data_IF_356427075613
#
_entry.id   IF_356427075613
#
_cell.length_a   1.000
_cell.length_b   1.000
_cell.length_c   1.000
_cell.angle_alpha   90.00
_cell.angle_beta   90.00
_cell.angle_gamma   90.00
#
_symmetry.space_group_name_H-M   'P 1'
#
loop_
_entity.id
_entity.type
_entity.pdbx_description
1 polymer ?
#
# COMPACT_ATOMS: atom_id res chain seq x y z
N UNK A 1 -3.65 -15.71 1.44
CA UNK A 1 -2.49 -15.76 0.87
C UNK A 1 -2.40 -16.84 -0.27
N UNK A 2 -2.97 -17.53 -0.67
CA UNK A 2 -3.10 -18.41 -1.78
C UNK A 2 -3.73 -17.61 -2.69
N UNK A 3 -5.04 -17.24 -2.59
CA UNK A 3 -5.02 -16.35 -2.98
C UNK A 3 -4.35 -14.73 -3.73
N UNK A 4 -3.95 -14.37 -2.70
CA UNK A 4 -2.74 -13.26 -3.52
C UNK A 4 -1.72 -13.55 -4.46
N UNK A 5 -1.28 -14.81 -4.18
CA UNK A 5 0.07 -15.47 -4.96
C UNK A 5 -0.79 -15.70 -6.56
N UNK A 6 -1.97 -16.32 -6.01
CA UNK A 6 -2.70 -17.00 -7.76
C UNK A 6 -4.00 -15.13 -8.62
N UNK A 7 -3.31 -14.80 -7.63
CA UNK A 7 -3.78 -12.85 -7.84
C UNK A 7 -2.33 -12.69 -8.72
N UNK A 8 -1.14 -12.17 -8.10
CA UNK A 8 0.42 -12.00 -8.59
C UNK A 8 0.55 -12.50 -9.60
N UNK A 9 0.17 -14.15 -9.97
CA UNK A 9 0.08 -14.41 -11.11
C UNK A 9 -0.30 -14.66 -12.32
N UNK A 10 -1.69 -13.56 -12.15
CA UNK A 10 -2.56 -13.43 -13.37
C UNK A 10 -2.37 -12.10 -13.80
N UNK A 11 -1.11 -11.12 -12.95
CA UNK A 11 -0.86 -9.49 -13.41
C UNK A 11 0.14 -9.65 -14.01
N UNK A 12 0.37 -8.51 -15.05
CA UNK A 12 1.74 -8.05 -15.66
C UNK A 12 2.19 -6.88 -14.81
N UNK A 13 3.55 -6.96 -13.67
CA UNK A 13 3.93 -6.38 -12.71
C UNK A 13 4.41 -5.36 -13.96
N UNK A 14 4.70 -4.10 -13.16
CA UNK A 14 6.07 -3.15 -13.40
C UNK A 14 7.46 -3.49 -13.37
N UNK A 15 8.46 -3.85 -14.24
CA UNK A 15 9.56 -4.40 -14.53
C UNK A 15 10.70 -3.65 -13.92
N UNK A 16 10.32 -2.43 -12.96
CA UNK A 16 11.33 -1.29 -12.47
C UNK A 16 10.13 -0.91 -11.37
N UNK A 17 11.39 0.08 -10.16
CA UNK A 17 10.64 0.73 -8.96
C UNK A 17 10.37 2.29 -10.54
N UNK A 18 9.79 2.36 -8.60
CA UNK A 18 9.46 4.38 -9.46
C UNK A 18 10.87 5.08 -9.69
N UNK A 19 11.95 4.84 -9.61
CA UNK A 19 13.37 5.56 -9.83
C UNK A 19 13.69 4.69 -11.19
N UNK A 20 12.61 3.87 -11.74
CA UNK A 20 13.46 3.20 -12.76
C UNK A 20 14.41 2.23 -12.83
N UNK A 21 14.71 1.83 -11.76
CA UNK A 21 15.63 0.26 -11.26
C UNK A 21 14.87 -0.96 -11.78
N UNK A 22 15.00 -1.91 -12.84
CA UNK A 22 15.28 -2.87 -12.88
C UNK A 22 14.53 -3.83 -11.58
N UNK A 23 13.79 -4.88 -11.31
CA UNK A 23 13.76 -5.37 -10.37
C UNK A 23 13.72 -7.13 -11.09
N UNK A 24 14.35 -7.83 -10.53
CA UNK A 24 14.17 -9.33 -10.75
C UNK A 24 12.98 -10.16 -10.43
N UNK A 25 12.58 -11.03 -10.92
CA UNK A 25 11.49 -11.38 -10.41
C UNK A 25 11.25 -12.08 -8.95
N UNK A 26 11.61 -12.10 -8.47
CA UNK A 26 11.88 -12.31 -6.79
C UNK A 26 11.41 -11.59 -6.24
N UNK A 27 12.11 -10.32 -6.62
CA UNK A 27 11.58 -8.33 -5.66
C UNK A 27 10.47 -8.25 -6.30
N UNK A 28 10.06 -8.40 -7.42
CA UNK A 28 8.53 -8.24 -7.89
C UNK A 28 7.46 -9.12 -6.98
N UNK A 29 7.80 -10.27 -6.85
CA UNK A 29 7.02 -11.34 -6.39
C UNK A 29 7.18 -11.02 -4.63
N UNK A 30 8.02 -10.97 -4.13
CA UNK A 30 7.68 -10.40 -2.83
C UNK A 30 7.35 -9.25 -2.54
N UNK A 31 7.57 -7.80 -3.21
CA UNK A 31 6.83 -7.22 -3.24
C UNK A 31 5.47 -6.84 -3.50
N UNK A 32 4.64 -7.46 -4.86
CA UNK A 32 3.94 -7.72 -5.22
C UNK A 32 2.87 -8.35 -4.17
N UNK A 33 3.31 -9.65 -3.70
CA UNK A 33 2.48 -10.41 -2.98
C UNK A 33 2.32 -9.96 -1.61
N UNK A 34 3.27 -8.86 -0.84
CA UNK A 34 2.86 -8.19 0.07
C UNK A 34 2.13 -6.57 0.14
N UNK A 35 2.31 -6.37 -1.43
CA UNK A 35 1.05 -5.10 -1.63
C UNK A 35 -0.55 -5.77 -1.51
N UNK A 36 -0.48 -6.73 -2.34
CA UNK A 36 -1.79 -7.79 -2.55
C UNK A 36 -2.61 -8.42 -1.13
N UNK A 37 -1.51 -8.10 -0.16
CA UNK A 37 -1.83 -8.21 1.09
C UNK A 37 -2.32 -7.57 1.83
N UNK A 38 -1.84 -6.51 2.11
CA UNK A 38 -2.04 -4.73 2.30
C UNK A 38 -3.16 -4.54 1.88
N UNK A 39 -3.37 -4.58 0.65
CA UNK A 39 -4.89 -4.23 0.13
C UNK A 39 -5.89 -5.45 0.74
N UNK A 40 -5.55 -6.71 0.21
CA UNK A 40 -6.61 -7.40 1.10
C UNK A 40 -6.84 -6.79 2.36
N UNK A 41 -5.99 -7.06 3.23
CA UNK A 41 -6.09 -6.49 4.91
C UNK A 41 -7.18 -5.28 5.01
N UNK A 42 -6.93 -4.15 3.83
CA UNK A 42 -7.86 -2.87 4.41
C UNK A 42 -8.92 -3.45 3.92
N UNK A 43 -9.30 -4.40 2.48
CA UNK A 43 -10.60 -4.87 2.24
C UNK A 43 -11.08 -5.34 3.24
N UNK A 44 -10.72 -6.12 3.84
CA UNK A 44 -11.35 -6.72 4.99
C UNK A 44 -11.55 -5.69 6.61
N UNK A 45 -10.25 -4.69 6.50
CA UNK A 45 -10.91 -3.85 7.96
C UNK A 45 -12.44 -3.22 7.50
N UNK A 46 -12.49 -2.37 6.37
CA UNK A 46 -13.64 -1.80 5.33
C UNK A 46 -14.81 -3.01 5.46
N UNK A 47 -14.90 -3.74 5.33
CA UNK A 47 -15.41 -4.46 5.41
C UNK A 47 -16.21 -5.34 7.03
N UNK A 48 -15.44 -5.45 7.86
CA UNK A 48 -15.64 -5.76 8.42
C UNK A 48 -16.41 -4.25 9.68
N UNK A 49 -15.47 -3.27 8.95
CA UNK A 49 -16.01 -2.16 10.39
C UNK A 49 -17.75 -1.72 9.67
N UNK A 50 -17.65 -1.88 8.37
CA UNK A 50 -19.51 -1.66 7.30
C UNK A 50 -20.19 -2.87 8.06
N UNK A 51 -19.73 -4.05 7.66
CA UNK A 51 -20.66 -4.95 8.54
C UNK A 51 -21.44 -4.73 10.02
N UNK A 52 -20.76 -3.93 10.78
CA UNK A 52 -21.30 -3.20 12.08
C UNK A 52 -22.44 -1.87 11.49
N UNK A 53 -22.71 -1.54 10.14
CA UNK A 53 -23.68 -0.57 10.08
C UNK A 53 -25.36 -1.26 9.09
N UNK A 54 -26.08 -1.10 9.88
CA UNK A 54 -27.53 -1.58 9.50
C UNK A 54 -27.92 -1.18 8.27
N UNK A 55 -27.54 -0.09 7.74
CA UNK A 55 -28.69 0.75 6.35
C UNK A 55 -27.80 0.33 5.28
N UNK A 56 -26.54 -0.23 5.07
CA UNK A 56 -25.57 -0.03 3.96
C UNK A 56 -25.03 -1.28 3.27
N UNK A 57 -25.26 -0.83 2.08
CA UNK A 57 -24.74 -1.94 0.83
C UNK A 57 -23.74 -1.90 0.55
N UNK A 58 -22.63 -2.85 0.84
CA UNK A 58 -21.10 -2.70 0.14
C UNK A 58 -20.62 -3.45 -1.03
N UNK A 59 -20.38 -3.03 -2.14
CA UNK A 59 -19.57 -3.88 -3.22
C UNK A 59 -18.50 -3.39 -2.94
N UNK A 60 -17.44 -4.39 -3.27
CA UNK A 60 -15.72 -4.05 -3.58
C UNK A 60 -15.44 -4.50 -4.66
N UNK A 61 -14.93 -3.90 -5.79
CA UNK A 61 -14.21 -3.90 -7.22
C UNK A 61 -12.53 -3.52 -6.60
N UNK A 62 -11.63 -4.23 -7.73
CA UNK A 62 -10.70 -4.07 -7.87
C UNK A 62 -10.06 -3.84 -9.47
N UNK A 63 -9.33 -2.87 -10.11
CA UNK A 63 -9.46 -3.03 -11.78
C UNK A 63 -7.67 -3.06 -11.48
N UNK A 64 -7.68 -4.55 -12.52
CA UNK A 64 -5.75 -4.67 -13.17
C UNK A 64 -5.39 -3.15 -13.55
N UNK A 65 -4.46 -3.17 -13.28
CA UNK A 65 -3.04 -1.60 -13.97
C UNK A 65 -3.88 -1.88 -15.69
N UNK A 66 -4.08 -0.69 -16.15
CA UNK A 66 -4.26 -0.12 -17.47
C UNK A 66 -4.03 1.33 -17.95
N UNK A 67 -3.84 1.35 -18.93
CA UNK A 67 -3.71 2.72 -19.63
C UNK A 67 -4.86 3.93 -19.65
N UNK A 68 -5.49 4.76 -19.49
CA UNK A 68 -7.01 4.82 -19.84
C UNK A 68 -6.55 5.83 -21.37
N UNK A 69 -7.40 6.30 -21.81
CA UNK A 69 -7.77 6.91 -22.96
C UNK A 69 -6.49 8.50 -23.29
N UNK A 70 -5.92 9.07 -21.93
CA UNK A 70 -4.98 9.73 -21.91
C UNK A 70 -3.93 9.31 -21.83
N UNK A 71 -3.79 8.13 -21.63
CA UNK A 71 -2.30 7.22 -21.68
C UNK A 71 -1.92 7.19 -19.89
N UNK A 72 -2.64 7.75 -19.09
CA UNK A 72 -2.33 8.06 -17.61
C UNK A 72 -2.60 6.09 -17.11
N UNK A 73 -1.82 5.84 -15.97
CA UNK A 73 -1.76 4.91 -15.32
C UNK A 73 -2.94 4.83 -14.55
N UNK A 74 -4.30 3.97 -14.64
CA UNK A 74 -5.31 3.48 -13.99
C UNK A 74 -5.35 2.18 -13.65
N UNK A 75 -5.04 2.59 -12.13
CA UNK A 75 -5.11 1.20 -11.42
C UNK A 75 -6.07 1.86 -10.26
N UNK A 76 -7.19 1.17 -9.62
CA UNK A 76 -7.28 1.06 -8.42
C UNK A 76 -7.31 -0.07 -7.75
N UNK A 77 -6.93 0.01 -6.77
CA UNK A 77 -6.40 -0.66 -5.56
C UNK A 77 -8.27 -1.18 -4.87
N UNK A 78 -9.32 -0.52 -4.78
CA UNK A 78 -10.33 -0.69 -3.41
C UNK A 78 -11.44 0.31 -4.11
N UNK A 79 -12.39 -0.23 -4.92
CA UNK A 79 -13.47 0.88 -5.15
C UNK A 79 -14.61 0.22 -4.07
N UNK A 80 -15.20 1.22 -3.51
CA UNK A 80 -16.37 0.81 -2.31
C UNK A 80 -17.23 1.78 -3.11
N UNK A 81 -18.59 0.69 -3.64
CA UNK A 81 -19.78 1.19 -4.19
C UNK A 81 -20.42 1.16 -2.97
N UNK A 82 -21.26 2.54 -2.22
CA UNK A 82 -21.90 2.14 -1.32
C UNK A 82 -23.69 2.70 -1.63
N UNK A 83 -24.58 1.43 -1.83
CA UNK A 83 -25.98 2.08 -1.76
C UNK A 83 -26.35 1.54 -0.91
N UNK A 84 -27.78 2.77 -1.06
CA UNK A 84 -28.44 3.45 0.58
C UNK A 84 -29.65 3.77 -0.28
N UNK A 85 -30.86 3.14 0.42
CA UNK A 85 -32.52 2.93 -0.07
C UNK A 85 -32.71 5.76 0.66
N UNK A 86 -32.79 6.20 -0.50
CA UNK A 86 -33.48 7.31 0.59
C UNK A 86 -34.74 7.80 -0.41
N UNK A 87 -35.84 8.14 0.47
CA UNK A 87 -37.16 8.20 0.20
C UNK A 87 -37.84 7.14 -0.76
N UNK A 88 -37.41 5.77 -0.53
CA UNK A 88 -37.92 4.54 -1.79
C UNK A 88 -36.67 4.68 -2.97
N UNK A 89 -35.75 5.86 -2.67
CA UNK A 89 -35.27 5.55 -4.19
C UNK A 89 -33.51 5.37 -3.85
N UNK A 90 -33.24 4.13 -4.67
CA UNK A 90 -31.90 3.61 -4.31
C UNK A 90 -30.73 4.38 -5.07
N UNK A 91 -29.87 5.18 -3.70
CA UNK A 91 -28.92 6.21 -4.39
C UNK A 91 -27.24 5.16 -3.94
N UNK A 92 -26.44 5.99 -4.90
CA UNK A 92 -25.32 4.97 -5.13
C UNK A 92 -24.09 5.87 -4.80
N UNK A 93 -23.21 5.88 -4.09
CA UNK A 93 -22.06 6.57 -4.16
C UNK A 93 -20.72 5.34 -4.32
N UNK A 94 -19.81 6.28 -5.12
CA UNK A 94 -18.63 5.37 -5.42
C UNK A 94 -17.28 6.05 -4.97
N UNK A 95 -16.49 5.23 -3.68
CA UNK A 95 -15.19 5.79 -3.70
C UNK A 95 -14.23 5.07 -4.19
N UNK A 96 -12.94 5.11 -4.81
CA UNK A 96 -11.94 4.88 -5.47
C UNK A 96 -10.80 5.13 -4.15
N UNK A 97 -10.36 3.84 -3.49
CA UNK A 97 -9.40 4.12 -2.25
C UNK A 97 -7.78 3.67 -2.91
N UNK A 98 -6.78 4.62 -2.79
CA UNK A 98 -5.36 3.63 -3.50
C UNK A 98 -4.76 3.42 -2.08
N UNK A 99 -4.18 2.16 -1.52
CA UNK A 99 -3.34 1.59 -1.01
C UNK A 99 -2.06 1.41 -1.19
N UNK A 100 -0.82 2.62 0.50
CA UNK A 100 -0.17 2.55 -0.15
C UNK A 100 0.54 1.78 0.98
N UNK A 101 1.45 0.90 0.86
CA UNK A 101 2.47 0.33 2.26
C UNK A 101 3.97 0.76 2.02
N UNK A 102 4.32 0.85 3.16
CA UNK A 102 5.63 1.04 3.52
C UNK A 102 5.92 -0.72 4.54
N UNK A 103 7.32 -0.69 4.71
CA UNK A 103 7.93 -1.21 5.51
C UNK A 103 9.09 -0.93 6.02
N UNK A 104 8.66 -1.50 7.55
CA UNK A 104 9.54 -0.62 8.88
C UNK A 104 10.93 -1.36 9.10
N UNK A 105 12.11 -0.37 9.15
CA UNK A 105 13.46 -0.84 8.85
C UNK A 105 13.72 -0.41 10.17
N UNK A 106 13.52 0.64 10.62
CA UNK A 106 13.93 0.69 12.04
C UNK A 106 13.14 1.21 13.00
N UNK A 107 12.33 2.17 12.72
CA UNK A 107 11.46 2.29 13.76
C UNK A 107 9.62 3.10 12.81
N UNK A 108 8.71 2.93 13.40
CA UNK A 108 7.66 3.33 12.91
C UNK A 108 7.39 4.77 12.62
N UNK A 109 7.91 5.39 13.26
CA UNK A 109 8.24 6.64 13.04
C UNK A 109 8.78 7.12 11.75
N UNK A 110 9.70 6.90 11.65
CA UNK A 110 10.78 6.66 10.30
C UNK A 110 9.93 6.24 8.96
N UNK A 111 9.00 4.88 8.91
CA UNK A 111 8.37 4.35 8.09
C UNK A 111 7.31 5.53 7.94
N UNK A 112 6.55 6.12 8.83
CA UNK A 112 5.48 7.08 8.77
C UNK A 112 6.33 8.41 7.91
N UNK A 113 6.71 9.04 8.81
CA UNK A 113 7.22 9.94 8.42
C UNK A 113 7.85 10.36 6.60
N UNK A 114 8.67 9.43 6.54
CA UNK A 114 9.37 9.25 5.05
C UNK A 114 8.54 8.53 4.15
N UNK A 115 7.46 7.86 4.40
CA UNK A 115 6.57 6.74 4.00
C UNK A 115 5.21 7.55 3.08
N UNK A 116 4.60 8.51 4.32
CA UNK A 116 3.56 9.32 3.76
C UNK A 116 3.89 10.19 3.15
N UNK A 117 4.73 10.70 2.92
CA UNK A 117 5.52 11.71 1.95
C UNK A 117 5.13 11.76 0.39
N UNK A 118 5.07 10.33 0.05
CA UNK A 118 4.84 9.95 -1.46
C UNK A 118 3.19 9.16 -1.73
N UNK A 119 2.41 9.27 -0.43
CA UNK A 119 1.03 9.45 -0.70
C UNK A 119 0.31 10.30 -1.27
N UNK A 120 -0.25 10.20 -2.63
CA UNK A 120 -1.23 10.91 -3.65
C UNK A 120 -1.31 10.27 -4.91
N UNK A 121 -1.63 10.97 -5.69
CA UNK A 121 -1.34 10.81 -7.62
C UNK A 121 0.44 10.96 -7.68
N UNK A 122 0.84 10.10 -8.28
CA UNK A 122 2.27 10.54 -9.05
C UNK A 122 2.58 9.92 -10.42
N UNK A 123 3.56 11.58 -10.66
CA UNK A 123 4.01 10.90 -12.00
C UNK A 123 5.11 10.79 -12.49
N UNK A 124 5.89 9.96 -13.41
CA UNK A 124 6.95 10.55 -13.69
C UNK A 124 7.36 10.27 -15.11
N UNK A 125 8.50 9.95 -16.25
CA UNK A 125 8.49 9.67 -17.00
C UNK A 125 8.37 8.37 -17.48
N UNK A 126 8.38 7.46 -16.40
CA UNK A 126 8.26 6.27 -16.52
C UNK A 126 6.95 5.28 -15.88
N UNK A 127 6.46 6.24 -15.83
CA UNK A 127 5.12 6.24 -15.32
C UNK A 127 4.00 6.79 -15.33
N UNK A 128 3.50 7.74 -16.40
CA UNK A 128 2.89 8.84 -16.70
C UNK A 128 1.88 8.73 -15.90
N UNK A 129 1.23 9.84 -15.61
CA UNK A 129 0.59 10.16 -14.07
C UNK A 129 -0.77 9.49 -13.72
N UNK A 130 -0.24 9.14 -12.54
CA UNK A 130 -1.36 7.91 -12.22
C UNK A 130 -2.71 8.77 -11.73
N UNK A 131 -3.82 8.28 -11.75
CA UNK A 131 -4.95 8.78 -12.04
C UNK A 131 -5.25 9.10 -10.50
N UNK A 132 -5.74 10.52 -10.32
CA UNK A 132 -6.33 10.84 -8.61
C UNK A 132 -7.78 9.65 -8.29
N UNK A 133 -7.30 9.61 -7.14
CA UNK A 133 -8.19 8.81 -6.17
C UNK A 133 -9.03 9.39 -4.88
N UNK A 134 -9.87 8.86 -4.35
CA UNK A 134 -10.40 9.94 -3.38
C UNK A 134 -9.77 9.64 -2.51
N UNK A 135 -9.32 8.70 -1.51
CA UNK A 135 -9.08 8.24 -1.03
C UNK A 135 -6.98 7.60 -0.91
N UNK A 136 -6.76 8.13 -0.22
CA UNK A 136 -5.26 7.63 0.12
C UNK A 136 -4.98 6.97 1.54
N UNK A 137 -4.48 5.48 1.51
CA UNK A 137 -4.32 4.97 2.98
C UNK A 137 -2.89 4.78 3.40
N UNK A 138 -2.30 5.09 3.71
CA UNK A 138 -1.00 4.11 4.24
C UNK A 138 -0.93 2.75 5.44
N UNK A 139 -0.92 2.19 4.91
CA UNK A 139 -0.41 0.89 5.82
C UNK A 139 1.25 0.73 6.14
N UNK A 140 2.13 0.58 7.41
CA UNK A 140 3.12 0.14 7.41
C UNK A 140 2.81 -1.26 8.31
N UNK A 141 4.06 -2.01 7.24
CA UNK A 141 4.20 -3.22 7.59
C UNK A 141 5.04 -3.45 8.76
N UNK A 142 5.29 -4.45 10.04
CA UNK A 142 6.10 -4.24 11.02
C UNK A 142 6.30 -5.87 10.62
N UNK A 143 7.83 -6.46 10.24
CA UNK A 143 8.17 -7.18 9.76
C UNK A 143 9.21 -7.75 11.05
N UNK A 144 8.42 -7.73 12.10
CA UNK A 144 9.27 -7.91 13.44
C UNK A 144 10.35 -7.88 13.67
N UNK A 145 10.87 -7.37 12.99
CA UNK A 145 12.37 -7.55 12.88
C UNK A 145 12.87 -6.91 14.70
N UNK A 146 13.89 -7.96 15.19
CA UNK A 146 14.47 -6.87 16.41
C UNK A 146 14.93 -6.23 16.26
N UNK A 147 15.70 -5.13 17.07
CA UNK A 147 16.38 -3.93 16.78
C UNK A 147 17.27 -4.08 15.78
N UNK A 148 17.48 -3.44 15.15
CA UNK A 148 18.71 -3.12 14.09
C UNK A 148 20.00 -2.53 14.81
N UNK A 149 21.21 -4.22 14.32
CA UNK A 149 22.28 -4.32 15.30
C UNK A 149 22.41 -5.28 15.48
N UNK A 150 21.35 -6.39 15.49
CA UNK A 150 21.56 -7.78 15.17
C UNK A 150 21.55 -8.66 13.99
N UNK A 151 22.45 -8.99 13.35
CA UNK A 151 22.83 -10.06 12.71
C UNK A 151 22.18 -11.87 12.48
N UNK A 152 20.86 -11.87 12.10
CA UNK A 152 20.40 -13.33 12.89
C UNK A 152 20.69 -14.33 11.57
N UNK A 153 20.74 -15.41 12.40
CA UNK A 153 20.79 -16.40 11.85
C UNK A 153 19.93 -16.99 11.86
N UNK A 154 18.92 -17.33 10.28
CA UNK A 154 17.70 -18.24 10.08
C UNK A 154 18.01 -19.45 9.59
N UNK A 155 18.00 -20.56 10.20
CA UNK A 155 17.89 -22.00 9.60
C UNK A 155 16.49 -22.06 8.64
N UNK A 156 16.88 -22.18 7.54
CA UNK A 156 15.63 -22.56 6.58
C UNK A 156 15.65 -23.89 5.97
N UNK A 157 15.22 -24.72 5.80
CA UNK A 157 15.16 -26.24 5.17
C UNK A 157 16.58 -26.64 5.76
N UNK A 158 17.19 -26.60 6.92
CA UNK A 158 18.61 -27.35 7.13
C UNK A 158 19.89 -26.08 6.95
N UNK A 159 19.81 -25.40 6.20
CA UNK A 159 20.67 -24.55 5.82
C UNK A 159 20.84 -23.17 6.47
N UNK A 160 21.83 -22.58 6.70
CA UNK A 160 21.84 -21.79 7.63
C UNK A 160 22.31 -20.74 6.66
N UNK A 161 21.29 -19.44 6.90
CA UNK A 161 21.51 -18.09 5.97
C UNK A 161 21.73 -16.85 7.11
N UNK A 162 22.36 -16.36 7.01
CA UNK A 162 22.59 -14.92 7.52
C UNK A 162 21.43 -13.61 7.04
N UNK A 163 20.63 -13.34 8.01
CA UNK A 163 19.71 -12.08 7.29
C UNK A 163 20.39 -10.59 7.92
N UNK A 164 20.72 -9.81 7.33
CA UNK A 164 21.54 -8.42 7.83
C UNK A 164 20.31 -7.80 7.67
N UNK A 165 19.74 -7.20 8.72
CA UNK A 165 18.57 -6.22 8.90
C UNK A 165 18.88 -4.90 8.23
N UNK A 166 20.11 -4.77 8.40
CA UNK A 166 20.15 -3.06 7.82
C UNK A 166 20.28 -2.89 6.36
N UNK A 167 19.57 -4.30 5.47
CA UNK A 167 19.82 -3.80 4.29
C UNK A 167 18.20 -3.81 3.70
N UNK A 168 18.44 -3.69 2.77
CA UNK A 168 17.41 -3.22 1.83
C UNK A 168 15.84 -4.11 2.37
N UNK A 169 14.65 -3.33 1.86
CA UNK A 169 13.12 -4.02 1.84
C UNK A 169 13.34 -5.51 1.50
N UNK A 170 13.70 -5.56 0.02
CA UNK A 170 13.75 -7.15 -0.46
C UNK A 170 14.29 -8.24 0.12
N UNK A 171 15.56 -7.70 0.29
CA UNK A 171 16.61 -8.48 1.54
C UNK A 171 15.83 -9.28 2.72
N UNK A 172 14.86 -8.44 3.50
CA UNK A 172 14.49 -8.97 4.47
C UNK A 172 13.44 -9.58 3.99
N UNK A 173 12.24 -9.17 3.11
CA UNK A 173 11.11 -10.10 2.73
C UNK A 173 11.44 -11.31 1.75
N UNK A 174 12.37 -11.39 1.23
CA UNK A 174 13.04 -12.97 0.60
C UNK A 174 14.01 -13.64 1.57
N UNK A 175 15.13 -13.31 2.76
CA UNK A 175 15.42 -13.79 3.63
C UNK A 175 14.86 -14.25 4.71
N UNK A 176 13.50 -13.45 5.24
CA UNK A 176 13.32 -13.72 6.56
C UNK A 176 11.24 -13.73 6.20
N UNK A 177 10.73 -13.02 5.48
CA UNK A 177 9.47 -13.02 5.53
C UNK A 177 9.07 -13.98 4.89
N UNK A 178 9.42 -14.60 3.51
CA UNK A 178 8.83 -14.99 2.52
C UNK A 178 9.49 -16.11 2.16
N UNK A 179 9.43 -17.81 1.71
CA UNK A 179 10.03 -18.70 1.04
C UNK A 179 9.76 -18.55 -0.44
N UNK A 180 10.23 -18.20 -1.56
CA UNK A 180 9.75 -18.35 -2.37
C UNK A 180 10.42 -19.53 -3.75
N UNK A 181 9.37 -20.28 -3.76
CA UNK A 181 10.20 -21.04 -4.66
C UNK A 181 9.06 -21.86 -5.90
N UNK A 182 9.60 -21.94 -6.78
CA UNK A 182 8.75 -22.73 -7.94
C UNK A 182 7.47 -21.56 -8.21
N UNK A 183 7.31 -20.20 -8.54
CA UNK A 183 6.68 -19.50 -8.45
C UNK A 183 5.33 -19.07 -7.16
N UNK A 184 5.74 -19.65 -5.99
CA UNK A 184 4.99 -19.71 -4.94
C UNK A 184 5.51 -18.92 -3.76
N UNK A 185 4.70 -18.13 -3.02
CA UNK A 185 5.39 -17.28 -1.79
C UNK A 185 4.71 -18.47 -0.39
N UNK A 186 5.46 -18.40 0.56
CA UNK A 186 4.69 -18.82 2.12
C UNK A 186 5.50 -18.04 2.94
N UNK A 187 5.03 -17.44 3.70
CA UNK A 187 5.13 -16.51 4.80
C UNK A 187 5.80 -17.72 6.04
N UNK A 188 7.38 -17.57 6.29
CA UNK A 188 8.19 -17.74 6.94
C UNK A 188 7.80 -17.66 8.21
N UNK A 189 8.14 -15.89 8.88
CA UNK A 189 7.75 -15.13 9.73
C UNK A 189 6.64 -14.33 9.92
N UNK A 190 5.76 -14.22 10.88
CA UNK A 190 4.78 -13.48 11.44
C UNK A 190 5.11 -11.85 10.85
N UNK A 191 4.40 -11.26 10.69
CA UNK A 191 4.56 -9.33 10.44
C UNK A 191 3.15 -8.86 10.74
N UNK A 192 2.95 -7.91 11.05
CA UNK A 192 1.70 -6.86 11.07
C UNK A 192 1.55 -5.97 10.43
N UNK A 193 0.13 -5.66 9.94
CA UNK A 193 -0.08 -4.59 8.93
C UNK A 193 -0.59 -3.58 10.56
N UNK A 194 -0.17 -2.01 10.24
CA UNK A 194 -0.56 -0.92 10.92
C UNK A 194 -1.46 -0.10 10.14
N UNK A 195 -2.64 0.05 9.72
CA UNK A 195 -3.38 1.11 9.57
C UNK A 195 -2.80 2.48 10.22
N UNK A 196 -1.83 3.40 9.31
CA UNK A 196 -1.44 4.53 10.35
C UNK A 196 -2.24 5.81 10.04
N UNK A 197 -2.36 5.87 9.16
CA UNK A 197 -3.59 6.71 8.23
C UNK A 197 -4.23 7.28 6.63
N UNK A 198 -4.07 8.49 6.63
CA UNK A 198 -5.31 8.37 5.08
C UNK A 198 -5.19 9.65 4.76
N UNK A 199 -4.82 9.83 3.92
CA UNK A 199 -5.17 11.79 3.10
C UNK A 199 -6.28 11.70 2.27
N UNK A 200 -7.67 12.10 1.99
CA UNK A 200 -8.55 12.85 0.57
C UNK A 200 -7.64 13.55 -0.37
N UNK A 201 -8.06 13.24 -2.01
CA UNK A 201 -7.71 14.10 -2.51
C UNK A 201 -7.21 15.67 -2.09
N UNK A 202 -8.53 16.17 -1.76
CA UNK A 202 -8.60 17.63 -1.57
C UNK A 202 -7.70 17.83 -0.77
N UNK A 203 -7.07 16.48 0.20
CA UNK A 203 -5.78 17.81 1.37
C UNK A 203 -4.87 17.92 0.60
N UNK A 204 -4.59 16.94 -0.29
CA UNK A 204 -3.22 17.13 -1.07
C UNK A 204 -2.79 18.56 -2.31
N UNK A 205 -4.47 18.72 -2.17
CA UNK A 205 -5.10 19.94 -3.68
C UNK A 205 -4.43 21.21 -2.58
N UNK A 206 -4.96 21.25 -0.97
CA UNK A 206 -4.65 21.98 -0.25
C UNK A 206 -3.56 22.53 0.09
N UNK A 207 -3.12 23.90 -0.33
CA UNK A 207 -1.33 24.25 -0.66
C UNK A 207 -0.80 24.84 1.16
N UNK A 208 -1.79 24.57 1.77
CA UNK A 208 -1.41 25.06 3.29
C UNK A 208 -1.14 24.24 4.42
N UNK A 209 -1.69 22.53 3.47
CA UNK A 209 -1.61 21.63 4.10
C UNK A 209 0.16 20.71 4.05
N UNK A 210 0.19 20.73 2.86
CA UNK A 210 1.57 20.62 1.69
C UNK A 210 2.85 20.96 3.14
N UNK A 211 3.56 19.80 2.70
CA UNK A 211 5.01 20.15 3.06
C UNK A 211 6.28 19.74 1.87
N UNK A 212 7.04 20.35 1.31
CA UNK A 212 8.01 20.15 0.95
C UNK A 212 9.18 18.87 1.66
N UNK A 213 9.26 17.70 1.36
CA UNK A 213 10.61 17.17 1.95
C UNK A 213 11.31 17.03 1.27
N UNK A 214 13.01 18.29 1.47
CA UNK A 214 14.12 18.61 0.74
C UNK A 214 15.12 17.43 1.09
N UNK A 215 14.58 16.29 1.78
CA UNK A 215 15.66 15.35 2.30
C UNK A 215 15.09 13.43 2.23
N UNK A 216 15.28 13.47 0.83
CA UNK A 216 14.91 11.98 0.45
C UNK A 216 16.18 11.55 -0.56
N UNK A 217 17.53 11.69 -0.26
CA UNK A 217 18.19 10.83 -1.09
C UNK A 217 18.35 10.32 -2.30
N UNK A 218 16.86 9.86 -2.74
CA UNK A 218 16.53 9.23 -3.58
C UNK A 218 15.44 8.98 -4.53
N UNK A 219 14.30 9.93 -4.23
CA UNK A 219 13.59 10.21 -4.85
C UNK A 219 13.16 12.05 -5.30
N UNK A 220 14.08 12.72 -5.68
CA UNK A 220 13.82 14.14 -5.56
C UNK A 220 12.98 14.08 -7.22
N UNK A 221 11.46 14.84 -7.04
CA UNK A 221 10.58 15.05 -7.91
C UNK A 221 9.94 16.45 -7.03
N UNK A 222 9.66 17.65 -7.62
CA UNK A 222 8.32 18.26 -7.33
C UNK A 222 7.28 18.15 -7.71
N UNK A 223 6.73 17.05 -8.42
CA UNK A 223 5.08 16.52 -8.65
C UNK A 223 4.63 15.99 -7.23
N UNK A 224 5.88 15.84 -6.31
CA UNK A 224 5.27 14.82 -5.13
C UNK A 224 5.12 16.00 -4.14
N UNK A 225 3.84 15.71 -3.58
CA UNK A 225 3.16 16.75 -2.17
C UNK A 225 3.11 16.01 -0.84
N UNK A 226 3.78 16.30 -0.15
CA UNK A 226 3.54 15.64 1.00
C UNK A 226 2.52 16.05 1.95
N UNK A 227 2.08 15.50 3.24
CA UNK A 227 0.93 15.98 4.03
C UNK A 227 1.60 15.62 5.30
N UNK A 228 2.14 16.20 6.28
CA UNK A 228 2.63 15.80 7.83
C UNK A 228 1.29 14.86 8.26
N UNK A 229 1.98 13.57 9.44
CA UNK A 229 0.99 12.94 10.22
C UNK A 229 0.04 13.65 10.76
N UNK A 230 0.56 14.36 11.48
CA UNK A 230 -0.70 15.28 12.33
C UNK A 230 -1.76 15.60 11.73
N UNK A 231 -1.30 16.57 10.42
CA UNK A 231 -2.44 17.01 9.32
C UNK A 231 -3.05 15.88 8.47
N UNK A 232 -2.55 14.52 8.33
CA UNK A 232 -3.17 13.24 7.82
C UNK A 232 -4.32 12.88 8.99
N UNK A 233 -5.43 12.91 8.25
CA UNK A 233 -6.82 12.35 9.10
C UNK A 233 -6.24 10.93 10.08
N UNK A 234 -6.53 10.84 11.30
CA UNK A 234 -6.21 9.85 11.94
C UNK A 234 -6.97 8.74 11.49
N UNK A 235 -6.43 7.13 11.14
CA UNK A 235 -6.84 5.91 10.84
C UNK A 235 -8.57 5.82 11.29
N UNK A 236 -8.79 5.73 12.07
CA UNK A 236 -10.06 5.59 12.64
C UNK A 236 -11.13 6.69 12.08
N UNK A 237 -10.49 8.22 11.51
CA UNK A 237 -11.41 8.74 10.69
C UNK A 237 -11.66 8.91 9.47
N UNK A 238 -10.59 8.31 8.81
CA UNK A 238 -10.06 8.26 6.92
C UNK A 238 -11.10 6.66 7.14
N UNK A 239 -11.19 6.06 8.37
CA UNK A 239 -12.20 4.88 7.63
C UNK A 239 -14.21 4.99 7.95
N UNK A 240 -14.06 5.93 9.12
CA UNK A 240 -15.61 6.62 9.23
C UNK A 240 -15.62 7.83 8.13
N UNK A 241 -14.70 8.15 7.08
CA UNK A 241 -15.23 8.59 5.74
C UNK A 241 -15.88 7.97 4.76
N UNK A 242 -14.75 6.94 4.78
CA UNK A 242 -15.01 6.04 3.55
C UNK A 242 -16.24 5.31 3.48
N UNK A 243 -16.87 5.38 4.98
CA UNK A 243 -18.16 4.75 5.53
C UNK A 243 -19.47 5.60 5.59
N UNK A 244 -18.65 7.02 6.21
CA UNK A 244 -19.67 7.94 6.04
C UNK A 244 -20.74 8.49 5.34
N UNK A 245 -20.16 9.03 3.84
CA UNK A 245 -20.29 9.19 2.64
C UNK A 245 -21.73 8.50 2.10
#
# INVERSE_FOLDING_TARGET
>A
MAWAVGRYSKLTLNPADSAGVNRTEEQRMAKGVMGMLAEGWMRSQIRDFAAKQEIVTFKFASSPPQLNTDGEFEQVDILVTKTKMVEGVEKSVELKVEVRSSFNYHSLNNAIFNGFSVLGPYGNSVKPGETLKDIYVFIAIDLHQKAAGDNLIVYTDGTKRFVDYSKTTTSVLLNHTFSISEGKATVRNGFDFVLVGGATADMFNDASLAEPLKKNAGYQNDDFRSIGIPKALDAVSILKRILAT
#
